data_IF_923940161800
#
_entry.id   IF_923940161800
#
_cell.length_a   1.000
_cell.length_b   1.000
_cell.length_c   1.000
_cell.angle_alpha   90.00
_cell.angle_beta   90.00
_cell.angle_gamma   90.00
#
_symmetry.space_group_name_H-M   'P 1'
#
loop_
_entity.id
_entity.type
_entity.pdbx_description
1 polymer ?
#
# COMPACT_ATOMS: atom_id res chain seq x y z
N UNK A 1 37.26 -17.34 60.02
CA UNK A 1 36.52 -15.84 60.67
C UNK A 1 37.65 -14.42 60.01
N UNK A 2 37.45 -14.07 59.27
CA UNK A 2 37.83 -12.79 59.12
C UNK A 2 37.30 -11.86 57.93
N UNK A 3 36.79 -10.96 58.40
CA UNK A 3 36.80 -9.62 58.11
C UNK A 3 36.35 -9.34 56.59
N UNK A 4 35.78 -8.48 56.12
CA UNK A 4 35.34 -6.98 56.92
C UNK A 4 33.94 -6.09 55.27
N UNK A 5 33.25 -5.81 56.00
CA UNK A 5 33.16 -4.06 55.99
C UNK A 5 31.97 -3.72 54.47
N UNK A 6 31.24 -3.75 55.40
CA UNK A 6 30.09 -2.32 54.26
C UNK A 6 30.27 -1.74 53.46
N UNK A 7 29.25 -1.54 52.43
CA UNK A 7 28.76 -0.40 51.71
C UNK A 7 29.26 0.51 51.63
N UNK A 8 29.32 1.89 50.04
CA UNK A 8 28.13 1.96 49.78
C UNK A 8 27.37 2.48 48.34
N UNK A 9 26.66 2.80 47.94
CA UNK A 9 25.66 3.99 47.12
C UNK A 9 25.88 3.43 45.70
N UNK A 10 24.25 3.55 45.04
CA UNK A 10 23.95 3.36 43.72
C UNK A 10 24.65 4.07 43.06
N UNK A 11 24.74 3.69 41.60
CA UNK A 11 24.03 4.43 40.40
C UNK A 11 22.89 4.19 39.30
N UNK A 12 22.20 4.53 39.59
CA UNK A 12 21.12 4.41 38.27
C UNK A 12 21.93 5.21 36.93
N UNK A 13 22.17 4.31 36.24
CA UNK A 13 22.46 4.66 34.88
C UNK A 13 21.72 3.64 33.99
N UNK A 14 20.92 4.18 33.45
CA UNK A 14 20.03 4.35 31.98
C UNK A 14 20.88 3.83 30.72
N UNK A 15 20.45 1.93 30.73
CA UNK A 15 20.36 1.76 29.57
C UNK A 15 19.62 2.39 28.80
N UNK A 16 20.40 3.36 28.06
CA UNK A 16 19.92 3.79 26.55
C UNK A 16 19.85 3.43 25.63
N UNK A 17 18.59 3.53 24.68
CA UNK A 17 17.99 2.42 23.72
C UNK A 17 18.68 2.78 22.37
N UNK A 18 20.15 2.41 22.82
CA UNK A 18 21.05 3.06 21.54
C UNK A 18 21.36 2.03 20.28
N UNK A 19 21.44 0.82 21.17
CA UNK A 19 22.15 -0.38 21.19
C UNK A 19 21.37 -1.21 19.79
N UNK A 20 19.94 -0.61 19.87
CA UNK A 20 19.21 -1.61 18.68
C UNK A 20 19.29 -1.06 17.37
N UNK A 21 20.02 -0.10 17.28
CA UNK A 21 20.14 1.05 16.11
C UNK A 21 21.33 0.70 14.82
N UNK A 22 22.76 -0.18 15.53
CA UNK A 22 23.68 -0.75 15.02
C UNK A 22 23.59 -1.91 14.68
N UNK A 23 22.60 -2.60 14.84
CA UNK A 23 22.73 -4.21 14.67
C UNK A 23 22.07 -4.33 12.89
N UNK A 24 20.83 -3.23 12.99
CA UNK A 24 20.19 -2.89 11.82
C UNK A 24 20.58 -1.84 10.19
N UNK A 25 22.07 -1.40 10.68
CA UNK A 25 22.17 -0.36 9.87
C UNK A 25 23.55 -1.85 9.08
N UNK A 26 24.05 -2.92 9.19
CA UNK A 26 25.04 -3.64 8.92
C UNK A 26 24.08 -4.61 7.88
N UNK A 27 22.98 -5.14 8.39
CA UNK A 27 22.53 -5.82 7.57
C UNK A 27 21.54 -5.26 6.15
N UNK A 28 22.04 -3.87 6.16
CA UNK A 28 21.42 -2.90 5.35
C UNK A 28 22.26 -2.59 3.99
N UNK A 29 23.21 -2.69 4.72
CA UNK A 29 24.99 -3.07 3.51
C UNK A 29 24.95 -3.85 3.00
N UNK A 30 24.68 -5.33 3.25
CA UNK A 30 25.06 -6.24 2.47
C UNK A 30 24.04 -6.62 1.29
N UNK A 31 22.69 -6.26 1.45
CA UNK A 31 21.86 -6.76 0.66
C UNK A 31 21.58 -5.56 -0.12
N UNK A 32 22.47 -4.57 -0.47
CA UNK A 32 22.34 -3.37 -1.41
C UNK A 32 23.66 -4.31 -2.77
N UNK A 33 24.46 -5.42 -2.58
CA UNK A 33 25.07 -6.26 -3.56
C UNK A 33 24.52 -7.33 -4.62
N UNK A 34 23.06 -7.09 -4.57
CA UNK A 34 22.43 -7.97 -5.61
C UNK A 34 21.27 -7.32 -6.22
N UNK A 35 21.47 -6.04 -6.84
CA UNK A 35 20.98 -5.47 -7.34
C UNK A 35 21.34 -5.93 -8.71
N UNK A 36 20.59 -7.38 -9.25
CA UNK A 36 20.39 -8.01 -10.47
C UNK A 36 20.76 -6.52 -11.27
N UNK A 37 21.46 -6.36 -12.41
CA UNK A 37 21.21 -5.37 -13.02
C UNK A 37 19.86 -5.87 -14.23
N UNK A 38 18.65 -5.20 -13.85
CA UNK A 38 17.64 -5.30 -14.35
C UNK A 38 18.24 -4.46 -16.26
N UNK A 39 17.79 -5.46 -17.11
CA UNK A 39 18.26 -4.90 -18.40
C UNK A 39 17.37 -4.07 -18.55
N UNK A 40 17.77 -2.92 -19.94
CA UNK A 40 16.89 -1.56 -20.02
C UNK A 40 16.00 -2.21 -20.29
N UNK A 41 15.51 -3.57 -20.94
CA UNK A 41 13.95 -4.30 -21.37
C UNK A 41 12.99 -4.43 -19.99
N UNK A 42 14.12 -5.27 -19.01
CA UNK A 42 13.07 -5.24 -17.83
C UNK A 42 12.94 -4.15 -17.35
N UNK A 43 13.08 -2.99 -17.25
CA UNK A 43 13.12 -1.41 -17.02
C UNK A 43 12.18 -1.01 -17.24
N UNK A 44 11.87 -1.22 -18.95
CA UNK A 44 11.04 -0.56 -19.94
C UNK A 44 9.80 -1.66 -19.42
N UNK A 45 9.88 -2.92 -19.30
CA UNK A 45 8.55 -3.38 -18.74
C UNK A 45 7.77 -3.17 -17.44
N UNK A 46 8.55 -2.85 -16.33
CA UNK A 46 8.22 -2.83 -14.85
C UNK A 46 7.68 -1.29 -15.13
N UNK A 47 8.47 -0.02 -16.12
CA UNK A 47 7.33 0.90 -16.00
C UNK A 47 6.33 1.15 -16.82
N UNK A 48 6.10 0.27 -17.44
CA UNK A 48 4.63 0.32 -18.27
C UNK A 48 3.84 -0.42 -17.64
N UNK A 49 4.28 -1.70 -16.76
CA UNK A 49 3.33 -2.73 -15.94
C UNK A 49 2.72 -1.55 -15.03
N UNK A 50 3.50 -0.41 -14.30
CA UNK A 50 3.30 0.83 -13.29
C UNK A 50 1.93 1.46 -14.05
N UNK A 51 2.07 1.75 -15.18
CA UNK A 51 1.23 2.98 -15.64
C UNK A 51 0.09 2.09 -16.17
N UNK A 52 -0.14 0.62 -16.47
CA UNK A 52 -0.83 0.17 -16.84
C UNK A 52 -1.60 -0.29 -15.51
N UNK A 53 -1.45 -0.68 -14.44
CA UNK A 53 -2.04 -0.47 -12.75
C UNK A 53 -2.84 0.56 -12.82
N UNK A 54 -1.94 2.21 -12.54
CA UNK A 54 -2.98 2.61 -12.57
C UNK A 54 -4.24 3.49 -13.33
N UNK A 55 -3.70 2.97 -14.46
CA UNK A 55 -4.59 3.59 -15.81
C UNK A 55 -5.83 2.52 -15.50
N UNK A 56 -5.81 1.26 -15.31
CA UNK A 56 -6.99 -0.19 -15.12
C UNK A 56 -7.85 1.03 -13.64
N UNK A 57 -6.78 0.81 -12.43
CA UNK A 57 -7.53 1.23 -11.39
C UNK A 57 -8.07 2.46 -11.72
N UNK A 58 -7.96 3.56 -12.42
CA UNK A 58 -8.67 5.11 -12.68
C UNK A 58 -9.61 4.66 -13.63
N UNK A 59 -9.83 4.29 -14.66
CA UNK A 59 -11.09 3.58 -15.46
C UNK A 59 -12.11 2.78 -14.55
N UNK A 60 -11.48 1.94 -13.39
CA UNK A 60 -12.41 1.42 -12.98
C UNK A 60 -13.21 2.16 -11.87
N UNK A 61 -12.30 3.10 -11.27
CA UNK A 61 -12.69 4.06 -10.23
C UNK A 61 -13.99 4.96 -11.04
N UNK A 62 -13.50 5.69 -11.98
CA UNK A 62 -14.53 6.28 -13.09
C UNK A 62 -15.68 5.63 -13.35
N UNK A 63 -15.87 4.46 -13.79
CA UNK A 63 -17.10 3.63 -13.94
C UNK A 63 -17.66 2.96 -12.76
N UNK A 64 -17.09 2.98 -11.63
CA UNK A 64 -17.98 2.87 -10.06
C UNK A 64 -18.16 3.95 -9.95
N UNK A 65 -17.76 5.44 -10.18
CA UNK A 65 -18.90 6.67 -10.04
C UNK A 65 -20.01 6.93 -10.11
N UNK A 66 -19.72 6.74 -11.77
CA UNK A 66 -21.00 6.86 -12.60
C UNK A 66 -21.71 5.68 -11.83
N UNK A 67 -21.87 4.77 -11.92
CA UNK A 67 -22.90 3.67 -11.01
C UNK A 67 -23.15 3.92 -9.88
N UNK A 68 -21.89 3.87 -8.75
CA UNK A 68 -22.78 4.90 -7.46
C UNK A 68 -23.82 6.08 -8.01
N UNK A 69 -23.41 7.14 -8.42
CA UNK A 69 -24.36 8.13 -8.85
C UNK A 69 -25.80 7.62 -9.06
N UNK A 70 -25.57 6.90 -10.49
CA UNK A 70 -26.86 6.40 -11.30
C UNK A 70 -27.62 5.31 -10.30
N UNK A 71 -26.97 4.75 -8.99
CA UNK A 71 -27.51 4.05 -8.45
C UNK A 71 -28.07 4.19 -6.84
N UNK A 72 -27.08 5.18 -6.29
CA UNK A 72 -27.46 5.69 -4.99
C UNK A 72 -27.61 7.23 -4.65
N UNK A 73 -27.88 8.12 -5.84
CA UNK A 73 -27.71 9.32 -6.28
C UNK A 73 -26.87 9.83 -4.73
N UNK A 74 -27.46 11.23 -4.26
CA UNK A 74 -26.65 11.75 -3.36
C UNK A 74 -26.06 10.78 -1.87
N UNK A 75 -26.90 9.98 -2.02
CA UNK A 75 -26.29 8.59 -0.94
C UNK A 75 -27.79 9.02 0.13
N UNK A 76 -28.56 9.36 0.24
CA UNK A 76 -29.14 9.77 1.40
C UNK A 76 -29.96 8.85 2.00
N UNK A 77 -30.37 7.55 1.26
CA UNK A 77 -30.98 6.14 1.67
C UNK A 77 -29.78 4.99 2.13
N UNK A 78 -28.72 5.11 1.94
CA UNK A 78 -27.80 4.60 1.49
C UNK A 78 -26.49 5.20 2.12
N UNK A 79 -25.88 4.45 3.09
CA UNK A 79 -24.34 5.95 3.85
C UNK A 79 -23.54 5.31 2.69
N UNK A 80 -22.54 6.86 2.47
CA UNK A 80 -21.67 6.93 1.67
C UNK A 80 -20.77 5.88 2.05
N UNK A 81 -20.14 5.53 3.12
CA UNK A 81 -18.88 4.31 3.25
C UNK A 81 -19.69 3.28 2.90
N UNK A 82 -20.91 2.79 3.18
CA UNK A 82 -21.23 1.25 2.87
C UNK A 82 -21.20 1.50 0.87
N UNK A 83 -21.73 2.27 0.37
CA UNK A 83 -21.22 2.31 -1.49
C UNK A 83 -19.86 2.30 -1.74
N UNK A 84 -18.61 2.72 -0.65
CA UNK A 84 -17.50 2.87 -0.85
C UNK A 84 -16.89 1.74 -0.48
N UNK A 85 -17.29 0.90 0.67
CA UNK A 85 -17.28 -0.45 0.90
C UNK A 85 -17.43 -1.82 -0.21
N UNK A 86 -18.84 -1.23 -0.69
CA UNK A 86 -19.07 -2.42 -2.32
C UNK A 86 -18.55 -1.97 -3.45
N UNK A 87 -18.08 -0.82 -3.57
CA UNK A 87 -17.02 -0.42 -4.62
C UNK A 87 -15.36 -0.89 -4.33
N UNK A 88 -15.14 -1.11 -3.54
CA UNK A 88 -13.84 -1.45 -2.95
C UNK A 88 -13.68 -3.09 -3.02
N UNK A 89 -14.88 -3.23 -2.42
CA UNK A 89 -14.79 -4.90 -2.70
C UNK A 89 -15.00 -5.35 -4.42
N UNK A 90 -15.80 -4.58 -4.90
CA UNK A 90 -15.81 -5.09 -6.35
C UNK A 90 -14.97 -4.95 -7.19
N UNK A 91 -13.88 -3.93 -7.05
CA UNK A 91 -12.75 -3.03 -7.28
C UNK A 91 -11.66 -4.03 -7.06
N UNK A 92 -11.52 -4.86 -6.32
CA UNK A 92 -10.90 -5.86 -5.72
C UNK A 92 -10.75 -7.09 -6.40
N UNK A 93 -12.32 -7.70 -6.65
CA UNK A 93 -12.27 -8.95 -7.30
C UNK A 93 -11.95 -8.86 -8.79
N UNK A 94 -12.52 -7.18 -9.53
CA UNK A 94 -12.54 -7.19 -10.90
C UNK A 94 -11.08 -6.82 -11.51
N UNK A 95 -10.45 -6.10 -10.44
CA UNK A 95 -8.97 -5.91 -10.78
C UNK A 95 -7.95 -7.29 -10.11
N UNK A 96 -8.21 -7.97 -9.94
CA UNK A 96 -8.09 -10.01 -10.09
C UNK A 96 -8.49 -10.08 -10.88
N UNK A 97 -9.75 -10.37 -11.57
CA UNK A 97 -9.77 -10.68 -13.01
C UNK A 97 -8.49 -9.97 -13.89
N UNK A 98 -8.70 -9.01 -14.46
CA UNK A 98 -8.45 -8.00 -15.72
C UNK A 98 -6.92 -8.25 -15.20
N UNK A 99 -6.13 -8.41 -14.22
CA UNK A 99 -4.67 -8.03 -14.49
C UNK A 99 -4.06 -9.29 -14.77
N UNK A 100 -4.17 -10.60 -14.60
CA UNK A 100 -4.11 -11.96 -15.42
C UNK A 100 -4.69 -11.65 -16.91
N UNK A 101 -5.44 -11.52 -16.71
CA UNK A 101 -6.08 -11.28 -18.59
C UNK A 101 -5.46 -10.20 -19.33
N UNK A 102 -4.93 -9.24 -18.90
CA UNK A 102 -3.55 -8.54 -19.50
C UNK A 102 -2.23 -8.73 -19.89
N UNK A 103 -2.19 -9.81 -18.72
CA UNK A 103 -1.00 -10.68 -18.80
C UNK A 103 0.44 -9.71 -17.28
N UNK A 104 -0.42 -9.18 -16.81
CA UNK A 104 0.09 -8.89 -15.50
C UNK A 104 0.81 -9.36 -15.05
N UNK A 105 2.11 -9.38 -14.21
CA UNK A 105 2.24 -9.82 -13.55
C UNK A 105 1.80 -10.03 -12.01
N UNK A 106 0.97 -10.22 -11.59
CA UNK A 106 0.04 -10.11 -10.02
C UNK A 106 0.93 -10.66 -9.16
N UNK A 107 1.93 -11.56 -9.10
CA UNK A 107 2.89 -12.12 -8.51
C UNK A 107 3.76 -11.45 -7.43
N UNK A 108 4.24 -10.29 -8.66
CA UNK A 108 5.04 -9.20 -7.90
C UNK A 108 4.35 -8.37 -7.00
N UNK A 109 2.97 -8.50 -6.97
CA UNK A 109 2.80 -7.20 -6.33
C UNK A 109 2.67 -7.73 -5.13
N UNK A 110 3.34 -6.67 -4.13
CA UNK A 110 3.39 -6.20 -2.74
C UNK A 110 1.80 -6.00 -2.21
N UNK A 111 1.59 -6.26 -1.08
CA UNK A 111 0.72 -5.65 -0.17
C UNK A 111 -0.03 -4.03 -0.22
N UNK A 112 1.51 -3.71 -0.66
CA UNK A 112 1.58 -1.98 -0.53
C UNK A 112 0.72 -1.48 -1.95
N UNK A 113 1.14 -2.38 -3.13
CA UNK A 113 0.91 -2.09 -4.42
C UNK A 113 -0.73 -2.58 -4.70
N UNK A 114 -1.17 -3.13 -4.01
CA UNK A 114 -2.41 -3.49 -3.93
C UNK A 114 -3.44 -2.31 -3.59
N UNK A 115 -3.05 -2.50 -2.19
CA UNK A 115 -3.47 -0.88 -1.54
C UNK A 115 -3.40 0.39 -1.95
N UNK A 116 -2.64 0.43 -2.82
CA UNK A 116 -2.34 1.52 -3.71
C UNK A 116 -3.53 2.25 -4.93
N UNK A 117 -3.39 0.92 -5.87
CA UNK A 117 -4.34 0.41 -6.38
C UNK A 117 -5.93 0.64 -5.94
N UNK A 118 -5.91 0.14 -5.20
CA UNK A 118 -7.54 -0.01 -4.08
C UNK A 118 -7.89 1.17 -4.05
N UNK A 119 -7.02 2.01 -3.47
CA UNK A 119 -6.86 3.47 -2.84
C UNK A 119 -7.10 4.32 -4.08
N UNK A 120 -6.68 4.43 -5.32
CA UNK A 120 -7.11 4.98 -6.09
C UNK A 120 -8.61 4.65 -7.44
N UNK A 121 -8.52 3.47 -7.02
CA UNK A 121 -10.15 3.25 -7.55
C UNK A 121 -11.21 3.92 -6.53
N UNK A 122 -11.13 4.21 -5.12
CA UNK A 122 -12.15 4.51 -4.15
C UNK A 122 -11.72 6.24 -4.78
N UNK A 123 -10.77 6.72 -4.99
CA UNK A 123 -10.55 8.22 -4.88
C UNK A 123 -11.10 8.48 -6.36
N UNK A 124 -10.77 7.68 -7.70
CA UNK A 124 -11.38 7.97 -8.59
C UNK A 124 -12.98 8.13 -8.95
N UNK A 125 -13.46 6.91 -7.94
CA UNK A 125 -15.21 6.49 -7.69
C UNK A 125 -15.36 7.91 -6.75
N UNK A 126 -14.95 8.22 -5.36
CA UNK A 126 -15.28 9.69 -5.51
C UNK A 126 -15.34 11.15 -5.86
N UNK A 127 -14.49 11.23 -6.58
CA UNK A 127 -13.86 12.28 -7.57
C UNK A 127 -15.14 12.56 -8.63
N UNK A 128 -15.33 11.23 -9.02
CA UNK A 128 -16.35 11.20 -10.35
C UNK A 128 -18.08 11.46 -9.80
N UNK A 129 -17.86 10.57 -8.70
CA UNK A 129 -19.31 10.81 -8.06
C UNK A 129 -19.64 11.97 -7.52
N UNK A 130 -18.78 12.63 -7.39
CA UNK A 130 -18.77 13.90 -6.18
C UNK A 130 -18.95 15.31 -7.46
N UNK A 131 -18.33 14.90 -8.80
CA UNK A 131 -18.65 16.01 -9.87
C UNK A 131 -19.99 15.72 -10.49
N UNK A 132 -20.57 14.37 -10.19
CA UNK A 132 -21.84 14.04 -10.99
C UNK A 132 -22.83 14.67 -10.28
N UNK A 133 -22.64 15.12 -8.96
CA UNK A 133 -23.99 15.54 -8.24
C UNK A 133 -23.93 16.72 -7.90
N UNK A 134 -23.09 17.68 -8.97
CA UNK A 134 -22.77 19.15 -8.86
C UNK A 134 -24.11 19.54 -10.26
#
# INVERSE_FOLDING_TARGET
MKKEARQPSGKNKQINTQDASEVKQEKSAKGILSVKQRTPEEKRKAHMQGIIKTAVASILGIVAGILANMQYGMGTETKWYAILTIVAILAYYAQRLIYPAIKINTKEFGFKDWFYVEFLVVDFCLVTWTLLLN
#
